data_IF_463528257334
#
_entry.id   IF_463528257334
#
_cell.length_a   1.000
_cell.length_b   1.000
_cell.length_c   1.000
_cell.angle_alpha   90.00
_cell.angle_beta   90.00
_cell.angle_gamma   90.00
#
_symmetry.space_group_name_H-M   'P 1'
#
loop_
_entity.id
_entity.type
_entity.pdbx_description
1 polymer ?
#
# COMPACT_ATOMS: atom_id res chain seq x y z
N UNK A 1 -96.47 8.99 2.73
CA UNK A 1 -95.32 8.89 2.40
C UNK A 1 -94.75 9.84 1.93
N UNK A 2 -94.81 11.18 2.69
CA UNK A 2 -93.08 11.83 2.97
C UNK A 2 -92.30 12.54 1.86
N UNK A 3 -92.75 13.70 1.07
CA UNK A 3 -91.82 15.12 2.05
C UNK A 3 -90.35 14.56 0.99
N UNK A 4 -90.53 15.91 0.17
CA UNK A 4 -90.00 17.16 -0.11
C UNK A 4 -88.52 16.95 0.58
N UNK A 5 -87.41 17.62 -0.37
CA UNK A 5 -86.68 19.07 -0.80
C UNK A 5 -85.90 18.97 -1.43
N UNK A 6 -85.46 19.88 -2.88
CA UNK A 6 -85.19 21.23 -2.87
C UNK A 6 -83.77 21.17 -2.63
N UNK A 7 -83.61 22.46 -3.60
CA UNK A 7 -82.37 23.12 -3.73
C UNK A 7 -81.30 22.77 -3.98
N UNK A 8 -80.32 23.19 -5.12
CA UNK A 8 -80.23 24.68 -6.20
C UNK A 8 -78.38 24.54 -6.11
N UNK A 9 -77.72 24.75 -7.21
CA UNK A 9 -77.53 25.54 -8.16
C UNK A 9 -76.51 26.55 -7.79
N UNK A 10 -75.71 27.35 -8.24
CA UNK A 10 -75.05 28.24 -9.04
C UNK A 10 -73.91 27.99 -8.62
N UNK A 11 -72.62 28.81 -9.41
CA UNK A 11 -72.43 29.52 -10.67
C UNK A 11 -70.84 29.17 -10.96
N UNK A 12 -70.55 29.31 -12.22
CA UNK A 12 -68.92 29.08 -12.69
C UNK A 12 -68.77 30.30 -12.65
N UNK A 13 -67.92 31.03 -12.11
CA UNK A 13 -66.67 32.07 -12.07
C UNK A 13 -65.44 31.88 -12.64
N UNK A 14 -65.25 32.50 -13.88
CA UNK A 14 -63.46 32.57 -14.44
C UNK A 14 -62.84 32.61 -13.02
N UNK A 15 -62.17 32.07 -12.74
CA UNK A 15 -60.61 32.00 -11.91
C UNK A 15 -59.60 32.06 -13.03
N UNK A 16 -59.17 33.28 -13.30
CA UNK A 16 -57.58 33.57 -14.36
C UNK A 16 -56.38 32.56 -13.52
N UNK A 17 -55.53 32.01 -14.39
CA UNK A 17 -54.36 31.35 -13.24
C UNK A 17 -53.64 32.48 -13.41
N UNK A 18 -52.94 32.84 -11.67
CA UNK A 18 -51.78 33.60 -11.32
C UNK A 18 -50.91 32.33 -11.48
N UNK A 19 -49.97 32.44 -12.80
CA UNK A 19 -48.73 31.84 -12.67
C UNK A 19 -47.75 32.26 -11.36
N UNK A 20 -47.92 31.60 -10.61
CA UNK A 20 -46.88 31.91 -9.56
C UNK A 20 -44.81 31.38 -10.34
N UNK A 21 -44.29 32.06 -10.76
CA UNK A 21 -42.90 32.17 -11.29
C UNK A 21 -41.94 31.57 -10.00
N UNK A 22 -42.38 30.57 -9.36
CA UNK A 22 -41.19 29.97 -8.26
C UNK A 22 -39.58 30.54 -8.68
N UNK A 23 -39.14 31.37 -8.45
CA UNK A 23 -37.76 31.42 -8.82
C UNK A 23 -36.63 30.57 -7.47
N UNK A 24 -36.63 29.22 -7.67
CA UNK A 24 -35.95 28.65 -7.07
C UNK A 24 -34.62 28.98 -7.31
N UNK A 25 -33.98 29.73 -6.53
CA UNK A 25 -32.32 29.89 -6.08
C UNK A 25 -32.05 28.85 -5.55
N UNK A 26 -30.92 28.21 -6.50
CA UNK A 26 -30.35 27.24 -6.38
C UNK A 26 -28.99 28.47 -5.32
N UNK A 27 -29.54 27.87 -4.20
CA UNK A 27 -28.29 28.81 -3.01
C UNK A 27 -27.49 27.91 -3.27
N UNK A 28 -26.30 28.04 -4.08
CA UNK A 28 -24.86 26.96 -3.59
C UNK A 28 -24.41 27.70 -2.53
N UNK A 29 -24.80 26.69 -1.60
CA UNK A 29 -23.90 27.24 0.22
C UNK A 29 -22.36 27.24 -1.01
N UNK A 30 -21.34 28.20 -0.95
CA UNK A 30 -20.23 28.37 -1.65
C UNK A 30 -19.42 27.94 -0.05
N UNK A 31 -18.62 27.08 0.04
CA UNK A 31 -18.20 25.94 1.27
C UNK A 31 -17.19 27.12 1.78
N UNK A 32 -16.83 27.65 3.05
CA UNK A 32 -16.28 28.70 3.47
C UNK A 32 -14.80 27.74 3.50
N UNK A 33 -13.65 29.00 3.05
CA UNK A 33 -12.23 28.60 3.05
C UNK A 33 -11.99 28.19 4.66
N UNK A 34 -12.74 28.14 5.42
CA UNK A 34 -12.52 27.46 7.07
C UNK A 34 -13.13 26.33 7.10
N UNK A 35 -14.20 25.37 6.41
CA UNK A 35 -14.84 24.48 6.37
C UNK A 35 -13.77 23.35 4.88
N UNK A 36 -13.47 24.02 3.77
CA UNK A 36 -12.20 23.56 3.05
C UNK A 36 -10.92 23.30 3.48
N UNK A 37 -10.65 23.95 4.59
CA UNK A 37 -9.29 24.00 5.47
C UNK A 37 -9.54 22.92 6.71
N UNK A 38 -10.22 22.86 7.03
CA UNK A 38 -11.54 21.49 7.79
C UNK A 38 -11.21 20.22 7.11
N UNK A 39 -11.85 20.19 6.39
CA UNK A 39 -11.87 19.01 4.81
C UNK A 39 -10.08 18.25 4.59
N UNK A 40 -9.25 19.72 3.80
CA UNK A 40 -8.09 19.69 3.72
C UNK A 40 -7.26 18.69 4.60
N UNK A 41 -6.93 19.28 5.86
CA UNK A 41 -6.27 18.95 6.99
C UNK A 41 -6.93 17.28 7.14
N UNK A 42 -8.11 17.04 7.70
CA UNK A 42 -8.95 15.89 7.71
C UNK A 42 -8.56 14.58 7.06
N UNK A 43 -8.41 15.40 5.95
CA UNK A 43 -8.22 14.35 4.48
C UNK A 43 -6.44 13.62 4.52
N UNK A 44 -5.56 14.86 4.56
CA UNK A 44 -4.35 14.75 4.86
C UNK A 44 -4.16 13.90 6.14
N UNK A 45 -4.53 14.32 7.22
CA UNK A 45 -3.82 14.14 8.57
C UNK A 45 -4.61 13.15 9.25
N UNK A 46 -5.90 12.54 8.92
CA UNK A 46 -6.96 11.74 9.28
C UNK A 46 -7.42 11.79 10.54
N UNK A 47 -7.25 13.33 11.32
CA UNK A 47 -7.69 14.07 12.51
C UNK A 47 -8.71 15.31 12.23
N UNK A 48 -9.99 15.59 12.80
CA UNK A 48 -10.74 16.35 12.63
C UNK A 48 -10.28 17.68 13.58
N UNK A 49 -10.03 18.14 13.64
CA UNK A 49 -9.53 19.62 14.16
C UNK A 49 -10.64 20.67 14.62
N UNK A 50 -10.17 21.41 15.57
CA UNK A 50 -11.56 22.52 16.37
C UNK A 50 -11.65 23.81 15.17
N UNK A 51 -12.30 24.34 14.60
CA UNK A 51 -12.76 25.28 13.81
C UNK A 51 -11.99 26.67 14.70
N UNK A 52 -11.43 26.54 15.72
CA UNK A 52 -10.58 27.86 16.68
C UNK A 52 -9.27 27.03 16.57
N UNK A 53 -8.55 26.23 16.33
CA UNK A 53 -7.33 25.76 15.96
C UNK A 53 -6.10 26.93 15.23
N UNK A 54 -5.47 27.10 15.77
CA UNK A 54 -4.13 28.10 15.14
C UNK A 54 -4.17 27.60 13.66
N UNK A 55 -3.45 26.48 13.63
CA UNK A 55 -3.01 25.48 12.66
C UNK A 55 -4.65 25.31 11.51
N UNK A 56 -5.75 25.33 11.78
CA UNK A 56 -7.17 25.39 10.67
C UNK A 56 -6.96 27.11 10.54
N UNK A 57 -6.87 27.94 11.00
CA UNK A 57 -6.98 29.19 10.82
C UNK A 57 -5.87 29.61 10.04
N UNK A 58 -4.61 29.19 10.19
CA UNK A 58 -3.47 29.62 8.89
C UNK A 58 -3.61 28.58 7.85
N UNK A 59 -4.74 27.07 7.36
CA UNK A 59 -4.75 26.70 6.17
C UNK A 59 -5.84 27.74 5.49
N UNK A 60 -7.13 27.88 6.56
CA UNK A 60 -7.76 29.00 5.44
C UNK A 60 -7.15 30.13 5.24
N UNK A 61 -6.13 30.85 5.73
CA UNK A 61 -5.91 31.55 5.26
C UNK A 61 -5.26 31.48 3.88
N UNK A 62 -4.64 30.56 3.66
CA UNK A 62 -3.70 30.06 2.57
C UNK A 62 -4.65 29.83 1.61
N UNK A 63 -5.68 29.27 2.03
CA UNK A 63 -7.06 28.56 0.70
C UNK A 63 -7.44 29.80 0.29
N UNK A 64 -7.69 30.90 1.68
CA UNK A 64 -7.83 32.36 0.69
C UNK A 64 -7.60 33.39 -0.19
N UNK A 65 -6.36 32.59 0.04
CA UNK A 65 -4.52 33.07 -0.95
C UNK A 65 -4.78 32.59 -1.89
N UNK A 66 -5.23 31.31 -2.64
CA UNK A 66 -4.83 30.40 -3.38
C UNK A 66 -3.87 29.69 -3.09
N UNK A 67 -3.48 29.50 -2.15
CA UNK A 67 -2.13 28.81 -1.72
C UNK A 67 -2.28 27.37 -1.21
N UNK A 68 -3.03 26.31 -1.97
CA UNK A 68 -3.42 25.14 -1.94
C UNK A 68 -2.17 23.97 -1.61
N UNK A 69 -1.40 24.76 -2.31
CA UNK A 69 0.02 23.71 -2.26
C UNK A 69 0.22 23.62 -0.50
N UNK A 70 0.74 25.15 -0.15
CA UNK A 70 1.04 25.56 0.98
C UNK A 70 0.12 24.86 2.17
N UNK A 71 -1.19 25.17 2.00
CA UNK A 71 -1.99 24.90 2.83
C UNK A 71 -2.20 23.00 3.09
N UNK A 72 -1.82 22.69 1.94
CA UNK A 72 -1.60 20.69 2.47
C UNK A 72 -0.16 20.83 2.61
N UNK A 73 1.01 21.52 2.48
CA UNK A 73 2.14 21.23 3.22
C UNK A 73 2.15 21.74 4.86
N UNK A 74 1.25 22.78 5.23
CA UNK A 74 1.37 22.31 6.58
C UNK A 74 0.59 21.50 7.49
N UNK A 75 -0.88 20.68 6.52
CA UNK A 75 -1.25 19.72 7.12
C UNK A 75 -0.46 18.63 7.08
N UNK A 76 0.22 18.17 6.22
CA UNK A 76 1.57 16.77 5.70
C UNK A 76 2.92 17.22 6.77
N UNK A 77 3.18 18.38 7.28
CA UNK A 77 3.91 18.66 8.43
C UNK A 77 3.79 19.11 9.47
N UNK A 78 2.34 18.27 10.28
CA UNK A 78 1.84 18.43 11.07
C UNK A 78 1.95 16.78 12.07
N UNK A 79 2.41 16.61 13.14
CA UNK A 79 2.69 15.36 13.99
C UNK A 79 1.13 14.56 13.66
N UNK A 80 -0.01 15.19 13.70
CA UNK A 80 -1.29 14.05 13.30
C UNK A 80 -1.01 13.16 11.92
N UNK A 81 -0.17 13.94 10.88
CA UNK A 81 0.21 13.10 9.64
C UNK A 81 0.55 11.84 9.99
N UNK A 82 2.15 11.99 10.51
CA UNK A 82 2.83 10.90 11.00
C UNK A 82 2.39 9.91 11.88
N UNK A 83 1.85 10.33 13.00
CA UNK A 83 1.57 9.84 13.81
C UNK A 83 0.18 9.05 13.71
N UNK A 84 -0.99 9.35 12.50
CA UNK A 84 -2.27 9.28 12.06
C UNK A 84 -2.19 8.61 11.04
N UNK A 85 -1.95 9.60 9.86
CA UNK A 85 -2.41 8.86 8.63
C UNK A 85 -1.08 8.27 8.08
N UNK A 86 0.66 8.71 8.50
CA UNK A 86 1.28 7.39 7.75
C UNK A 86 1.36 5.98 8.63
N UNK A 87 0.91 5.95 9.99
CA UNK A 87 0.37 4.83 10.41
C UNK A 87 -0.63 4.43 10.03
N UNK A 88 -1.97 4.11 9.64
CA UNK A 88 -3.19 4.24 9.15
C UNK A 88 -2.63 3.65 7.48
N UNK A 89 -2.09 4.16 6.77
CA UNK A 89 -0.75 3.85 5.70
C UNK A 89 -0.09 2.55 5.79
N UNK A 90 0.46 2.80 6.66
CA UNK A 90 1.60 1.57 7.06
C UNK A 90 0.91 0.11 7.59
N UNK A 91 -0.03 0.31 8.43
CA UNK A 91 -0.21 -0.16 9.73
C UNK A 91 -0.99 -1.72 9.18
N UNK A 92 -2.04 -2.31 8.03
CA UNK A 92 -2.42 -3.05 7.23
C UNK A 92 -1.42 -3.76 6.74
N UNK A 93 -0.40 -3.01 5.92
CA UNK A 93 0.54 -3.71 5.07
C UNK A 93 1.57 -4.70 5.88
N UNK A 94 1.66 -4.38 7.29
CA UNK A 94 2.44 -4.76 8.40
C UNK A 94 1.28 -6.56 8.67
N UNK A 95 0.77 -6.97 8.51
CA UNK A 95 0.29 -8.13 8.78
C UNK A 95 -0.41 -9.13 7.61
N UNK A 96 -0.44 -10.26 7.75
CA UNK A 96 -1.40 -11.11 6.54
C UNK A 96 -2.73 -10.99 5.89
N UNK A 97 -3.95 -10.38 7.50
CA UNK A 97 -5.10 -10.03 7.35
C UNK A 97 -4.96 -8.59 6.87
N UNK A 98 -3.84 -7.96 6.80
CA UNK A 98 -4.55 -6.21 6.33
C UNK A 98 -5.09 -5.68 7.06
N UNK A 99 -4.86 -6.33 9.09
CA UNK A 99 -5.45 -5.45 10.29
C UNK A 99 -4.60 -3.98 10.27
N UNK A 100 -5.58 -3.09 10.40
CA UNK A 100 -5.47 -1.25 10.72
C UNK A 100 -5.28 -1.35 12.66
N UNK A 101 -5.78 -2.19 13.40
CA UNK A 101 -5.45 -2.09 14.37
C UNK A 101 -4.55 -3.15 15.32
N UNK A 102 -3.17 -3.06 14.53
CA UNK A 102 -1.96 -3.66 14.99
C UNK A 102 -0.75 -2.52 15.70
N UNK A 103 0.28 -3.22 16.65
CA UNK A 103 0.68 -2.68 17.47
C UNK A 103 2.21 -1.98 16.21
N UNK A 104 2.49 -0.36 16.86
CA UNK A 104 3.58 -0.19 16.04
C UNK A 104 4.86 -1.32 16.20
N UNK A 105 5.66 -1.40 15.14
CA UNK A 105 6.33 -2.57 14.65
C UNK A 105 7.43 -2.00 13.44
N UNK A 106 8.34 -2.40 13.42
CA UNK A 106 9.36 -2.12 12.85
C UNK A 106 9.16 -1.93 11.55
N UNK A 107 8.23 -2.30 10.96
CA UNK A 107 7.60 -1.84 9.15
C UNK A 107 7.02 -1.41 9.40
N UNK A 108 5.91 -0.40 10.25
CA UNK A 108 5.42 0.80 10.39
C UNK A 108 6.37 1.66 10.45
N UNK A 109 7.29 1.77 11.55
CA UNK A 109 8.41 2.55 11.72
C UNK A 109 9.16 2.75 11.06
N UNK A 110 9.64 2.03 10.47
CA UNK A 110 10.69 2.25 8.67
C UNK A 110 9.56 2.80 7.79
N UNK A 111 8.58 2.67 7.64
CA UNK A 111 7.44 2.93 6.55
C UNK A 111 7.40 4.72 6.89
N UNK A 112 6.86 5.17 8.03
CA UNK A 112 6.87 6.34 8.48
C UNK A 112 7.95 7.24 8.45
N UNK A 113 9.38 6.84 8.83
CA UNK A 113 10.96 7.36 9.03
C UNK A 113 11.00 7.57 7.47
N UNK A 114 10.75 6.46 6.51
CA UNK A 114 11.13 6.83 4.92
C UNK A 114 10.15 8.05 4.33
N UNK A 115 9.07 8.24 5.01
CA UNK A 115 8.58 9.74 4.32
C UNK A 115 8.72 10.86 4.85
N UNK A 116 9.81 10.58 5.89
CA UNK A 116 10.48 12.48 6.62
C UNK A 116 11.61 12.76 5.34
N UNK A 117 11.67 13.88 5.51
CA UNK A 117 12.17 14.62 4.87
C UNK A 117 14.07 14.62 4.83
N UNK A 118 14.64 13.83 4.80
CA UNK A 118 15.84 13.82 4.50
C UNK A 118 16.81 15.12 5.17
N UNK A 119 17.19 14.90 6.66
CA UNK A 119 17.79 16.08 7.12
C UNK A 119 19.34 16.53 6.16
N UNK A 120 20.01 15.68 5.60
CA UNK A 120 21.08 16.07 4.66
C UNK A 120 20.88 16.42 3.26
N UNK A 121 19.71 16.09 2.78
CA UNK A 121 19.96 16.61 0.94
C UNK A 121 18.49 17.36 0.93
N UNK A 122 17.46 17.77 2.60
CA UNK A 122 16.25 18.65 2.79
C UNK A 122 15.25 18.34 1.82
N UNK A 123 15.35 16.70 1.40
CA UNK A 123 14.13 16.39 -0.05
C UNK A 123 13.64 15.04 0.64
N UNK A 124 12.04 15.08 0.13
CA UNK A 124 11.80 13.95 0.88
C UNK A 124 12.38 12.42 -0.10
N UNK A 125 12.75 11.00 0.85
CA UNK A 125 13.25 10.01 -0.03
C UNK A 125 12.64 8.97 -0.58
N UNK A 126 12.82 8.43 -1.59
CA UNK A 126 12.18 7.80 -2.66
C UNK A 126 10.94 6.85 -2.09
N UNK A 127 9.96 6.82 -2.40
CA UNK A 127 9.30 5.49 -1.67
C UNK A 127 9.28 4.00 -2.64
N UNK A 128 10.10 4.15 -3.20
CA UNK A 128 11.05 2.76 -3.55
C UNK A 128 11.79 1.95 -2.82
N UNK A 129 12.87 3.07 -2.19
CA UNK A 129 13.42 2.79 -0.84
C UNK A 129 12.96 1.52 -0.10
N UNK A 130 11.22 1.71 0.09
CA UNK A 130 10.64 0.65 1.32
C UNK A 130 10.53 -0.67 0.12
N UNK A 131 11.38 -0.96 -0.77
CA UNK A 131 10.95 -2.29 -1.20
C UNK A 131 12.81 -3.02 -1.58
N UNK A 132 13.73 -1.78 -2.10
CA UNK A 132 15.17 -1.99 -2.68
C UNK A 132 16.26 -1.62 -1.51
N UNK A 133 15.94 -0.72 -0.25
CA UNK A 133 16.36 0.04 0.68
C UNK A 133 17.47 -0.81 1.63
N UNK A 134 18.78 -0.83 1.74
CA UNK A 134 18.97 -0.69 3.13
C UNK A 134 19.65 0.07 4.22
N UNK A 135 18.10 0.10 5.18
CA UNK A 135 18.02 1.02 6.35
C UNK A 135 16.37 -0.02 6.95
N UNK A 136 17.31 0.79 8.21
CA UNK A 136 16.46 0.44 9.74
C UNK A 136 15.79 1.86 10.48
N UNK A 137 15.59 1.82 11.24
CA UNK A 137 15.53 2.85 12.06
C UNK A 137 15.97 2.86 13.87
N UNK A 138 16.40 3.91 14.39
CA UNK A 138 16.64 4.29 15.49
C UNK A 138 15.49 4.66 16.59
N UNK A 139 15.06 4.35 17.64
CA UNK A 139 14.23 5.32 18.20
C UNK A 139 14.50 5.69 19.90
N UNK A 140 14.40 6.65 19.49
CA UNK A 140 15.31 8.06 20.86
C UNK A 140 16.78 7.48 20.46
N UNK A 141 17.44 7.48 19.91
CA UNK A 141 18.94 7.32 19.53
C UNK A 141 19.20 5.25 20.19
N UNK A 142 18.21 4.57 20.02
CA UNK A 142 18.47 3.37 20.50
C UNK A 142 18.14 2.57 19.11
N UNK A 143 18.93 1.57 18.99
CA UNK A 143 18.60 0.63 18.04
C UNK A 143 17.57 -0.39 18.07
N UNK A 144 16.47 -0.94 17.40
CA UNK A 144 15.70 -1.73 17.64
C UNK A 144 16.42 -2.65 17.63
N UNK A 145 15.23 -3.53 18.44
CA UNK A 145 15.94 -5.22 18.82
C UNK A 145 15.35 -6.09 17.86
N UNK A 146 16.39 -7.06 17.35
CA UNK A 146 16.04 -7.64 16.61
C UNK A 146 15.61 -8.92 16.68
N UNK A 147 15.09 -9.01 18.16
CA UNK A 147 14.29 -10.28 18.86
C UNK A 147 12.44 -10.22 18.54
N UNK A 148 12.83 -8.59 19.35
CA UNK A 148 11.36 -7.97 19.33
C UNK A 148 11.03 -6.41 19.06
N UNK A 149 9.22 -5.99 19.20
CA UNK A 149 8.91 -4.53 18.95
C UNK A 149 8.85 -4.07 19.99
N UNK A 150 9.22 -4.82 21.27
CA UNK A 150 8.90 -3.73 22.51
C UNK A 150 8.51 -2.24 23.00
N UNK A 151 9.88 -1.77 22.43
CA UNK A 151 10.33 -0.08 22.47
C UNK A 151 9.05 0.60 21.22
N UNK A 152 8.46 -0.22 20.30
CA UNK A 152 7.78 0.38 19.64
C UNK A 152 6.55 0.24 19.91
N UNK A 153 5.96 -0.95 20.63
CA UNK A 153 5.01 -1.39 21.13
C UNK A 153 4.37 -0.56 22.73
N UNK A 154 5.47 -0.06 23.11
CA UNK A 154 5.53 0.95 24.26
C UNK A 154 5.09 2.16 24.30
N UNK A 155 5.91 2.31 23.18
CA UNK A 155 5.82 4.05 22.48
C UNK A 155 4.61 4.24 21.99
N UNK A 156 3.77 3.09 21.13
CA UNK A 156 2.17 3.00 21.19
C UNK A 156 1.38 3.22 21.91
N UNK A 157 1.47 2.30 23.45
CA UNK A 157 0.99 2.10 24.36
C UNK A 157 0.87 3.36 25.02
N UNK A 158 2.44 4.33 25.15
CA UNK A 158 1.89 5.56 25.59
C UNK A 158 1.77 6.66 24.99
N UNK A 159 1.32 6.35 23.92
CA UNK A 159 0.83 7.68 22.91
C UNK A 159 2.22 8.13 22.51
N UNK A 160 3.58 7.77 22.75
CA UNK A 160 4.47 8.84 22.08
C UNK A 160 4.45 9.23 20.64
N UNK A 161 4.45 10.58 20.83
CA UNK A 161 4.39 11.20 18.99
C UNK A 161 6.10 10.92 18.23
N UNK A 162 5.50 10.63 17.34
CA UNK A 162 6.84 9.68 16.49
C UNK A 162 6.75 11.38 15.60
N UNK A 163 8.27 11.53 15.82
CA UNK A 163 8.72 12.57 14.77
C UNK A 163 10.16 12.36 14.29
N UNK A 164 10.59 13.30 13.39
CA UNK A 164 12.14 12.76 12.89
C UNK A 164 13.23 13.24 14.05
N UNK A 165 13.08 13.51 15.19
CA UNK A 165 13.79 14.09 16.47
C UNK A 165 13.78 12.60 17.15
N UNK A 166 13.17 11.60 17.14
CA UNK A 166 13.14 10.41 18.20
C UNK A 166 13.04 9.38 17.28
N UNK A 167 12.53 9.41 16.14
CA UNK A 167 12.43 8.31 14.73
C UNK A 167 13.39 8.79 13.51
N UNK A 168 14.57 7.79 13.83
CA UNK A 168 15.64 8.26 12.57
C UNK A 168 16.04 7.04 11.77
N UNK A 169 16.04 7.03 10.50
CA UNK A 169 16.64 5.94 9.65
C UNK A 169 17.89 5.91 10.04
N UNK A 170 18.50 5.01 10.21
CA UNK A 170 20.36 3.76 9.85
C UNK A 170 20.72 3.23 8.82
N UNK A 171 21.79 2.68 9.09
CA UNK A 171 22.34 1.98 7.82
C UNK A 171 23.85 1.54 8.39
N UNK A 172 23.77 -0.09 8.01
CA UNK A 172 22.68 -0.94 7.14
C UNK A 172 21.66 -0.93 8.29
N UNK A 173 20.73 -2.18 7.44
CA UNK A 173 19.18 -2.70 7.78
C UNK A 173 19.61 -3.17 9.36
N UNK A 174 20.80 -3.94 9.08
CA UNK A 174 20.69 -4.94 10.04
C UNK A 174 22.57 -5.42 10.01
N UNK A 175 23.01 -5.72 11.24
CA UNK A 175 25.05 -6.07 11.30
C UNK A 175 24.31 -7.59 9.91
N UNK A 176 23.53 -8.27 10.84
CA UNK A 176 24.05 -9.76 9.88
C UNK A 176 22.85 -9.97 8.35
N UNK A 177 22.70 -8.76 8.00
CA UNK A 177 22.45 -8.91 6.70
C UNK A 177 23.04 -7.80 5.52
N UNK A 178 23.88 -8.23 4.45
CA UNK A 178 24.48 -7.27 4.00
C UNK A 178 24.01 -6.52 3.16
N UNK A 179 24.62 -5.32 2.53
CA UNK A 179 23.40 -4.30 2.17
C UNK A 179 23.00 -4.92 0.63
N UNK A 180 23.59 -5.98 0.17
CA UNK A 180 23.02 -6.94 -1.22
C UNK A 180 21.98 -7.42 -0.98
N UNK A 181 22.12 -7.63 0.38
CA UNK A 181 20.37 -8.61 0.69
C UNK A 181 19.24 -8.08 1.09
N UNK A 182 19.71 -7.22 2.04
CA UNK A 182 18.89 -5.75 2.52
C UNK A 182 17.60 -5.27 1.50
N UNK A 183 16.77 -5.12 1.59
CA UNK A 183 15.13 -4.97 0.90
C UNK A 183 13.78 -4.23 1.38
N UNK A 184 14.82 -2.86 2.05
CA UNK A 184 13.70 -2.34 3.01
C UNK A 184 12.56 -3.04 3.82
N UNK A 185 11.02 -2.62 3.57
CA UNK A 185 10.26 -3.23 4.51
C UNK A 185 10.17 -5.12 3.87
N UNK A 186 10.75 -5.10 2.82
CA UNK A 186 10.66 -6.78 2.62
C UNK A 186 11.56 -7.64 3.41
N UNK A 187 12.35 -7.06 4.23
CA UNK A 187 13.34 -7.55 5.23
C UNK A 187 13.37 -6.62 6.07
N UNK A 188 12.19 -6.13 6.46
CA UNK A 188 11.85 -6.36 7.96
C UNK A 188 12.06 -7.26 8.78
N UNK A 189 11.71 -7.11 10.08
CA UNK A 189 11.77 -8.10 11.04
C UNK A 189 10.13 -8.77 10.99
N UNK A 190 9.54 -7.40 10.92
CA UNK A 190 8.11 -8.16 11.09
C UNK A 190 7.31 -8.64 9.93
N UNK A 191 7.68 -7.64 8.55
CA UNK A 191 7.61 -8.65 7.56
C UNK A 191 8.00 -10.41 6.86
N UNK A 192 9.11 -10.41 7.32
CA UNK A 192 9.88 -12.02 7.91
C UNK A 192 9.18 -12.89 8.77
N UNK A 193 8.61 -11.77 10.31
CA UNK A 193 7.92 -12.50 11.30
C UNK A 193 6.63 -13.15 10.41
N UNK A 194 6.19 -12.10 9.29
CA UNK A 194 4.20 -12.39 9.17
C UNK A 194 4.72 -13.71 7.92
N UNK A 195 5.60 -13.39 6.29
CA UNK A 195 5.96 -14.12 5.36
C UNK A 195 6.65 -15.21 5.56
N UNK A 196 7.79 -15.00 6.16
CA UNK A 196 9.19 -16.09 5.88
C UNK A 196 8.86 -17.27 7.12
N UNK A 197 7.61 -16.68 8.27
CA UNK A 197 7.73 -17.90 9.36
C UNK A 197 7.27 -19.43 8.72
N UNK A 198 8.05 -20.33 8.48
CA UNK A 198 7.54 -22.19 7.81
C UNK A 198 7.85 -21.38 6.42
N UNK A 199 6.71 -22.45 5.75
CA UNK A 199 6.28 -22.93 4.44
C UNK A 199 8.11 -22.97 3.79
N UNK A 200 7.68 -22.01 2.64
CA UNK A 200 9.26 -22.33 1.44
C UNK A 200 9.25 -20.88 0.55
N UNK A 201 8.72 -19.93 1.45
CA UNK A 201 9.52 -18.69 1.14
C UNK A 201 8.38 -18.17 -0.04
N UNK A 202 7.05 -18.85 -0.91
CA UNK A 202 6.14 -18.65 -1.71
C UNK A 202 5.03 -17.25 -1.03
N UNK A 203 5.28 -17.13 0.12
CA UNK A 203 4.26 -16.46 0.70
C UNK A 203 5.08 -14.88 0.98
N UNK A 204 6.35 -14.72 0.82
CA UNK A 204 6.85 -13.58 0.22
C UNK A 204 6.69 -12.87 -0.56
N UNK A 205 6.89 -13.79 -2.00
CA UNK A 205 6.46 -13.10 -3.28
C UNK A 205 4.90 -12.79 -3.52
N UNK A 206 3.49 -13.48 -2.62
CA UNK A 206 2.66 -13.24 -3.02
C UNK A 206 2.48 -12.09 -2.38
N UNK A 207 2.27 -11.73 -1.01
CA UNK A 207 2.39 -10.68 -0.11
C UNK A 207 3.29 -9.58 -0.59
N UNK A 208 4.66 -9.30 -1.03
CA UNK A 208 4.99 -8.14 -1.55
C UNK A 208 4.34 -8.16 -2.88
N UNK A 209 3.76 -8.64 -3.89
CA UNK A 209 2.76 -8.37 -4.65
C UNK A 209 1.57 -7.97 -4.64
N UNK A 210 0.96 -8.56 -3.18
CA UNK A 210 -0.32 -8.17 -2.82
C UNK A 210 -0.19 -6.74 -2.18
N UNK A 211 1.28 -5.84 -1.62
CA UNK A 211 1.33 -5.50 -0.66
C UNK A 211 2.08 -3.79 -1.22
N UNK A 212 2.83 -4.21 -2.23
CA UNK A 212 3.84 -3.26 -3.23
C UNK A 212 2.95 -3.11 -4.69
N UNK A 213 2.29 -3.92 -5.07
CA UNK A 213 1.35 -3.82 -6.36
C UNK A 213 -0.27 -4.03 -6.51
N UNK A 214 -0.58 -4.11 -5.36
CA UNK A 214 -2.08 -3.75 -4.69
C UNK A 214 -2.76 -5.42 -5.73
N UNK A 215 -1.85 -6.34 -6.09
CA UNK A 215 -2.54 -7.96 -6.69
C UNK A 215 -2.75 -9.00 -6.55
N UNK A 216 -3.82 -9.57 -5.74
CA UNK A 216 -3.52 -10.98 -5.32
C UNK A 216 -3.57 -12.02 -6.12
N UNK A 217 -2.60 -13.12 -6.21
CA UNK A 217 -2.40 -14.27 -6.56
C UNK A 217 -3.55 -14.86 -7.56
N UNK A 218 -4.97 -14.43 -7.23
CA UNK A 218 -6.04 -14.65 -7.61
C UNK A 218 -6.18 -13.92 -8.93
N UNK A 219 -5.07 -12.92 -9.23
CA UNK A 219 -5.54 -11.75 -10.67
C UNK A 219 -4.32 -12.27 -11.42
N UNK A 220 -2.89 -12.82 -11.18
CA UNK A 220 -2.01 -12.41 -11.79
C UNK A 220 -1.14 -14.10 -12.01
N UNK A 221 -2.14 -15.00 -11.34
CA UNK A 221 -2.03 -16.78 -11.64
C UNK A 221 -2.21 -16.66 -12.95
N UNK A 222 -1.75 -17.47 -14.08
CA UNK A 222 -1.52 -17.54 -15.35
C UNK A 222 -1.52 -19.00 -15.71
N UNK A 223 -2.52 -19.65 -16.83
CA UNK A 223 -2.26 -21.06 -17.39
C UNK A 223 -1.79 -21.40 -18.14
N UNK A 224 -0.89 -20.53 -18.80
CA UNK A 224 -0.32 -19.93 -20.36
C UNK A 224 0.68 -21.54 -20.41
N UNK A 225 0.21 -22.53 -21.75
CA UNK A 225 0.95 -23.40 -21.07
C UNK A 225 2.41 -23.44 -21.96
N UNK A 226 3.26 -22.53 -22.15
CA UNK A 226 3.96 -21.55 -22.69
C UNK A 226 4.79 -21.27 -21.33
N UNK A 227 4.67 -21.35 -20.34
CA UNK A 227 5.02 -20.99 -18.99
C UNK A 227 5.20 -22.75 -18.45
N UNK A 228 6.75 -23.33 -18.62
CA UNK A 228 6.90 -24.37 -18.20
C UNK A 228 7.39 -24.43 -16.64
N UNK A 229 7.26 -25.52 -16.45
CA UNK A 229 7.33 -25.89 -15.18
C UNK A 229 9.07 -25.96 -14.50
N UNK A 230 9.47 -25.53 -15.05
CA UNK A 230 11.23 -25.60 -14.60
C UNK A 230 11.54 -25.14 -13.29
N UNK A 231 10.95 -24.10 -12.80
CA UNK A 231 11.11 -23.26 -11.44
C UNK A 231 9.72 -24.18 -10.09
N UNK A 232 9.13 -24.65 -10.67
CA UNK A 232 8.13 -25.25 -9.90
C UNK A 232 9.00 -26.48 -9.16
N UNK A 233 8.80 -26.21 -7.62
CA UNK A 233 10.40 -26.93 -6.99
C UNK A 233 9.13 -28.07 -6.76
N UNK A 234 10.33 -29.21 -5.96
CA UNK A 234 9.88 -30.97 -5.39
C UNK A 234 9.19 -31.13 -4.57
N UNK A 235 8.45 -30.30 -3.54
CA UNK A 235 7.76 -30.16 -2.31
C UNK A 235 6.51 -30.05 -2.90
N UNK A 236 5.82 -29.76 -4.78
CA UNK A 236 4.82 -29.86 -4.56
C UNK A 236 4.53 -30.80 -5.62
N UNK A 237 3.50 -31.81 -5.42
CA UNK A 237 2.78 -32.39 -5.96
C UNK A 237 2.32 -32.13 -7.38
N UNK A 238 2.81 -33.01 -8.65
CA UNK A 238 2.30 -33.38 -9.68
C UNK A 238 1.06 -34.17 -9.95
N UNK A 239 0.40 -34.52 -8.96
CA UNK A 239 -0.88 -35.34 -9.01
C UNK A 239 -1.16 -35.34 -7.41
N UNK A 240 -1.66 -34.19 -7.30
CA UNK A 240 -2.25 -33.69 -5.77
C UNK A 240 -3.07 -35.02 -5.77
N UNK A 241 -3.56 -35.84 -4.39
CA UNK A 241 -4.54 -36.82 -4.36
C UNK A 241 -4.31 -38.03 -5.12
N UNK A 242 -3.15 -37.84 -6.05
CA UNK A 242 -2.76 -39.40 -7.08
C UNK A 242 -3.87 -39.67 -7.95
N UNK A 243 -2.99 -40.34 -8.96
CA UNK A 243 -3.97 -40.72 -9.94
C UNK A 243 -4.33 -39.76 -10.66
N UNK A 244 -5.27 -39.94 -12.40
CA UNK A 244 -4.93 -38.78 -13.11
C UNK A 244 -6.05 -38.09 -12.64
N UNK A 245 -6.77 -38.06 -11.75
CA UNK A 245 -7.58 -36.80 -11.68
C UNK A 245 -6.95 -35.63 -10.65
N UNK A 246 -5.51 -36.14 -10.07
CA UNK A 246 -4.64 -35.35 -9.36
C UNK A 246 -4.03 -34.57 -9.96
N UNK A 247 -3.81 -35.34 -11.15
CA UNK A 247 -2.80 -34.98 -12.56
C UNK A 247 -3.29 -34.11 -13.34
N UNK A 248 -4.69 -33.57 -13.44
CA UNK A 248 -5.38 -33.15 -13.81
C UNK A 248 -5.61 -31.27 -13.13
N UNK A 249 -5.87 -31.60 -12.08
CA UNK A 249 -6.08 -30.62 -11.13
C UNK A 249 -4.46 -29.66 -11.02
N UNK A 250 -3.47 -30.43 -10.99
CA UNK A 250 -2.53 -29.79 -11.14
C UNK A 250 -2.38 -28.73 -12.40
N UNK A 251 -2.40 -29.82 -13.48
CA UNK A 251 -2.65 -28.99 -14.52
C UNK A 251 -3.37 -27.65 -15.00
N UNK A 252 -4.78 -27.54 -14.06
CA UNK A 252 -5.84 -27.05 -14.49
C UNK A 252 -5.29 -25.66 -13.49
N UNK A 253 -5.06 -26.35 -11.78
CA UNK A 253 -5.10 -25.07 -11.06
C UNK A 253 -3.96 -24.84 -10.17
N UNK A 254 -2.91 -25.88 -9.77
CA UNK A 254 -1.78 -25.80 -8.89
C UNK A 254 -1.09 -24.95 -9.80
N UNK A 255 -0.26 -25.31 -10.70
CA UNK A 255 0.78 -24.81 -11.52
C UNK A 255 0.80 -23.51 -11.93
N UNK A 256 -1.02 -22.50 -12.38
CA UNK A 256 -0.94 -21.53 -12.54
C UNK A 256 -0.49 -20.60 -11.89
N UNK A 257 -0.35 -21.10 -10.57
CA UNK A 257 0.09 -19.75 -9.30
C UNK A 257 1.99 -20.45 -9.49
N UNK A 258 2.02 -21.79 -9.03
CA UNK A 258 3.51 -22.29 -8.81
C UNK A 258 4.61 -21.89 -10.12
N UNK A 259 3.94 -21.85 -11.27
CA UNK A 259 5.01 -21.51 -12.55
C UNK A 259 5.37 -20.17 -12.72
N UNK A 260 4.67 -19.39 -11.81
CA UNK A 260 5.30 -17.67 -11.80
C UNK A 260 5.54 -18.10 -10.32
N UNK A 261 5.02 -18.20 -9.24
CA UNK A 261 5.86 -17.85 -7.66
C UNK A 261 6.83 -18.80 -7.51
N UNK A 262 7.13 -19.78 -7.79
CA UNK A 262 8.61 -20.27 -7.57
C UNK A 262 9.62 -19.51 -8.43
N UNK A 263 9.23 -19.18 -9.73
CA UNK A 263 10.71 -18.78 -10.23
C UNK A 263 11.36 -17.35 -9.48
N UNK A 264 9.99 -16.93 -8.45
CA UNK A 264 10.37 -15.79 -7.72
C UNK A 264 10.72 -15.46 -6.17
N UNK A 265 10.33 -16.61 -5.77
CA UNK A 265 10.23 -17.18 -4.71
C UNK A 265 11.95 -17.52 -3.60
N UNK A 266 12.90 -17.45 -4.84
CA UNK A 266 14.24 -17.66 -4.87
C UNK A 266 15.41 -16.60 -4.41
N UNK A 267 14.37 -15.39 -4.20
CA UNK A 267 14.64 -13.97 -3.88
C UNK A 267 14.90 -14.40 -2.37
N UNK A 268 14.31 -14.65 -1.67
CA UNK A 268 14.52 -14.93 -0.14
C UNK A 268 14.98 -16.13 0.30
N UNK A 269 15.47 -16.94 -1.03
CA UNK A 269 15.69 -18.61 -0.75
C UNK A 269 17.53 -18.30 0.92
N UNK A 270 17.77 -17.40 1.11
CA UNK A 270 18.64 -16.80 1.92
C UNK A 270 17.97 -16.19 3.62
N UNK A 271 16.72 -16.05 3.66
CA UNK A 271 16.18 -15.40 4.19
C UNK A 271 14.78 -15.93 5.17
N UNK A 272 15.26 -16.12 6.29
CA UNK A 272 13.96 -17.02 7.41
C UNK A 272 13.65 -15.93 8.53
N UNK A 273 12.58 -16.67 9.38
CA UNK A 273 12.23 -16.07 10.56
C UNK A 273 12.06 -17.16 11.69
N UNK A 274 13.29 -17.05 12.93
CA UNK A 274 12.97 -18.32 13.75
C UNK A 274 11.96 -17.85 14.81
N UNK A 275 11.20 -18.97 14.51
CA UNK A 275 10.36 -18.97 15.41
C UNK A 275 10.72 -18.78 17.14
N UNK A 276 11.80 -19.37 16.91
CA UNK A 276 12.41 -19.76 18.54
C UNK A 276 12.89 -18.59 19.03
N UNK A 277 13.59 -17.49 18.08
CA UNK A 277 14.15 -16.71 18.72
C UNK A 277 13.74 -14.90 18.79
N UNK A 278 12.52 -15.67 17.82
CA UNK A 278 11.65 -14.51 17.38
C UNK A 278 12.48 -13.58 16.64
N UNK A 279 13.30 -13.80 15.74
CA UNK A 279 13.96 -12.82 15.08
C UNK A 279 14.02 -13.13 13.56
N UNK A 280 14.67 -12.28 12.63
CA UNK A 280 15.29 -12.62 10.84
C UNK A 280 16.05 -12.94 11.37
N UNK A 281 16.06 -13.64 10.14
CA UNK A 281 17.64 -14.91 10.41
C UNK A 281 18.12 -14.69 8.38
N UNK A 282 19.53 -14.53 8.12
CA UNK A 282 20.06 -14.52 6.95
C UNK A 282 20.98 -15.25 7.37
N UNK A 283 21.37 -16.25 5.98
CA UNK A 283 22.55 -16.64 5.57
C UNK A 283 23.30 -16.38 4.60
N UNK A 284 24.27 -15.99 4.97
CA UNK A 284 25.15 -15.73 3.32
C UNK A 284 25.53 -16.72 2.57
N UNK A 285 26.05 -17.83 2.73
CA UNK A 285 26.22 -18.94 1.80
C UNK A 285 25.31 -20.26 1.79
N UNK A 286 24.32 -20.38 2.42
CA UNK A 286 23.33 -21.49 2.20
C UNK A 286 21.93 -20.93 2.04
N UNK A 287 20.90 -22.00 1.52
CA UNK A 287 19.46 -21.59 1.93
C UNK A 287 19.36 -22.05 2.76
N UNK A 288 17.76 -21.71 3.02
CA UNK A 288 17.24 -21.91 4.08
C UNK A 288 16.43 -23.43 4.35
N UNK A 289 17.22 -24.00 5.23
CA UNK A 289 16.61 -25.85 4.60
C UNK A 289 15.18 -26.03 4.34
N UNK A 290 14.38 -25.58 4.88
CA UNK A 290 13.00 -25.61 4.46
C UNK A 290 12.29 -25.57 3.48
N UNK A 291 13.48 -24.51 2.40
CA UNK A 291 12.65 -24.20 0.81
C UNK A 291 12.49 -25.45 0.24
N UNK A 292 13.68 -26.78 0.57
CA UNK A 292 14.08 -27.97 0.16
C UNK A 292 14.02 -29.35 1.03
N UNK A 293 13.00 -28.73 1.63
CA UNK A 293 13.18 -30.18 3.19
C UNK A 293 11.88 -31.18 2.60
N UNK A 294 10.70 -30.70 1.76
CA UNK A 294 9.96 -31.89 1.28
C UNK A 294 9.96 -31.94 -0.20
N UNK A 295 9.98 -33.53 -0.96
CA UNK A 295 10.43 -34.22 -2.13
C UNK A 295 8.64 -34.86 -2.49
N UNK A 296 7.62 -34.53 -2.76
CA UNK A 296 6.49 -34.90 -3.55
C UNK A 296 6.50 -35.20 -4.67
N UNK A 297 8.04 -34.27 -5.55
CA UNK A 297 8.36 -34.71 -6.64
C UNK A 297 9.34 -34.33 -7.26
N UNK A 298 10.32 -35.64 -7.46
CA UNK A 298 11.68 -36.02 -7.37
C UNK A 298 12.44 -35.15 -8.63
N UNK A 299 11.72 -35.01 -9.75
CA UNK A 299 11.93 -34.09 -11.05
C UNK A 299 11.72 -32.67 -10.83
N UNK A 300 11.16 -32.21 -10.05
CA UNK A 300 11.25 -31.01 -9.34
C UNK A 300 12.21 -29.79 -9.24
N UNK A 301 12.16 -28.41 -9.03
CA UNK A 301 13.38 -27.20 -8.98
C UNK A 301 13.55 -27.47 -7.18
N UNK A 302 15.46 -28.08 -7.69
CA UNK A 302 16.27 -27.86 -6.24
C UNK A 302 16.43 -26.71 -6.27
N UNK A 303 16.20 -26.05 -5.14
CA UNK A 303 16.64 -24.31 -4.58
C UNK A 303 18.00 -24.28 -3.94
N UNK A 304 18.69 -24.13 -5.24
CA UNK A 304 20.91 -23.69 -4.94
C UNK A 304 21.39 -22.26 -4.23
N UNK A 305 20.68 -21.44 -4.58
CA UNK A 305 21.25 -20.30 -4.44
C UNK A 305 19.91 -19.30 -4.63
N UNK A 306 19.70 -17.87 -4.39
CA UNK A 306 19.14 -17.13 -4.44
C UNK A 306 18.66 -16.57 -5.96
N UNK A 307 19.13 -17.33 -6.96
CA UNK A 307 18.31 -16.99 -8.05
C UNK A 307 17.27 -16.60 -8.48
N UNK A 308 16.23 -15.95 -9.20
CA UNK A 308 15.09 -15.71 -9.33
C UNK A 308 14.94 -15.75 -10.99
N UNK A 309 13.89 -15.68 -11.39
CA UNK A 309 13.30 -15.32 -12.28
C UNK A 309 11.74 -14.59 -12.60
N UNK A 310 11.12 -14.11 -12.89
CA UNK A 310 9.65 -13.15 -13.11
C UNK A 310 9.06 -13.59 -14.66
N UNK A 311 8.31 -14.74 -14.56
CA UNK A 311 7.31 -15.49 -15.72
C UNK A 311 6.10 -14.35 -15.54
N UNK A 312 5.94 -13.83 -14.62
CA UNK A 312 4.41 -13.22 -15.11
C UNK A 312 4.64 -11.51 -16.19
N UNK A 313 4.99 -12.11 -16.88
CA UNK A 313 5.79 -11.11 -17.95
C UNK A 313 5.17 -11.37 -19.48
N UNK A 314 4.06 -11.81 -19.43
CA UNK A 314 3.36 -11.98 -20.32
C UNK A 314 2.15 -12.07 -20.76
N UNK A 315 0.82 -11.36 -21.72
CA UNK A 315 -0.40 -11.63 -21.98
C UNK A 315 -0.83 -10.52 -20.84
N UNK A 316 -2.15 -11.04 -19.99
CA UNK A 316 -2.87 -9.94 -18.93
C UNK A 316 -1.39 -9.70 -18.08
N UNK A 317 -0.58 -9.94 -17.42
CA UNK A 317 0.50 -9.76 -16.75
C UNK A 317 1.18 -8.40 -17.02
N UNK A 318 2.00 -8.85 -17.83
CA UNK A 318 2.80 -7.89 -19.01
C UNK A 318 1.89 -6.53 -18.54
N UNK A 319 0.34 -6.68 -19.31
CA UNK A 319 0.29 -4.68 -18.98
C UNK A 319 -0.21 -4.61 -17.89
N UNK A 320 -0.36 -5.34 -16.95
CA UNK A 320 -0.87 -5.52 -15.94
C UNK A 320 0.46 -5.22 -15.16
N UNK A 321 1.15 -5.13 -15.12
CA UNK A 321 2.29 -4.40 -14.23
C UNK A 321 3.43 -3.95 -14.49
N UNK A 322 3.75 -3.69 -16.15
CA UNK A 322 3.81 -2.73 -16.56
C UNK A 322 5.66 -3.10 -16.08
N UNK A 323 6.22 -3.66 -16.34
CA UNK A 323 7.54 -4.03 -16.03
C UNK A 323 8.72 -3.10 -16.65
N UNK A 324 9.66 -3.04 -15.34
CA UNK A 324 10.92 -1.90 -16.48
C UNK A 324 11.79 -2.52 -15.76
N UNK A 325 13.42 -2.72 -16.74
CA UNK A 325 14.63 -2.96 -16.28
C UNK A 325 14.74 -4.67 -15.96
N UNK A 326 15.45 -5.06 -15.26
CA UNK A 326 16.02 -6.53 -15.66
C UNK A 326 14.21 -7.38 -14.95
N UNK A 327 13.94 -8.79 -15.27
CA UNK A 327 13.13 -9.72 -14.62
C UNK A 327 14.02 -10.94 -14.29
N UNK A 328 14.90 -10.50 -13.83
CA UNK A 328 15.77 -11.71 -13.00
C UNK A 328 16.57 -11.61 -12.40
N UNK A 329 17.09 -11.69 -11.26
CA UNK A 329 18.26 -11.17 -10.45
C UNK A 329 18.71 -12.55 -9.33
N UNK A 330 19.74 -11.83 -8.25
CA UNK A 330 19.86 -12.65 -7.25
C UNK A 330 19.24 -11.38 -6.14
N UNK A 331 18.39 -12.08 -4.91
CA UNK A 331 18.11 -11.76 -3.45
C UNK A 331 17.33 -10.71 -3.76
N UNK A 332 16.92 -10.43 -2.20
CA UNK A 332 15.46 -9.91 -2.10
C UNK A 332 15.95 -8.71 -2.73
N UNK A 333 17.13 -7.87 -2.79
CA UNK A 333 17.40 -6.59 -3.34
C UNK A 333 17.12 -6.36 -4.26
N UNK A 334 17.51 -7.26 -5.32
CA UNK A 334 17.21 -7.17 -6.69
C UNK A 334 15.43 -7.41 -6.97
N UNK A 335 15.24 -8.10 -6.31
CA UNK A 335 13.53 -8.41 -6.19
C UNK A 335 12.49 -7.09 -6.42
N UNK A 336 13.31 -6.58 -4.86
CA UNK A 336 12.46 -5.39 -4.25
C UNK A 336 12.81 -4.13 -5.50
N UNK A 337 14.39 -4.22 -6.57
CA UNK A 337 14.48 -3.35 -7.40
C UNK A 337 13.35 -3.34 -8.59
N UNK A 338 12.59 -4.88 -8.94
CA UNK A 338 11.74 -4.94 -9.91
C UNK A 338 10.45 -4.83 -9.48
N UNK A 339 10.21 -4.86 -8.03
CA UNK A 339 9.17 -4.32 -7.59
C UNK A 339 9.07 -2.87 -8.26
N UNK A 340 9.86 -2.14 -7.16
CA UNK A 340 9.82 -0.45 -7.16
C UNK A 340 9.70 0.09 -8.47
N UNK A 341 10.42 -0.48 -9.54
CA UNK A 341 10.62 -0.03 -11.48
C UNK A 341 9.43 -0.55 -11.82
N UNK A 342 8.32 -1.30 -11.54
CA UNK A 342 7.41 -1.42 -12.01
C UNK A 342 6.55 -0.34 -12.38
N UNK A 343 5.45 0.28 -13.10
CA UNK A 343 4.58 1.32 -13.30
C UNK A 343 3.56 0.81 -12.09
N UNK A 344 2.99 -0.56 -11.90
CA UNK A 344 1.73 -0.82 -10.81
C UNK A 344 2.33 -0.80 -9.61
N UNK A 345 4.05 -0.87 -9.45
CA UNK A 345 4.00 -0.25 -7.94
C UNK A 345 3.75 1.34 -8.01
N UNK A 346 4.08 2.32 -8.61
CA UNK A 346 3.64 3.36 -8.61
C UNK A 346 1.60 3.49 -8.69
N UNK A 347 1.30 3.17 -9.30
CA UNK A 347 -0.59 2.82 -9.29
C UNK A 347 -1.19 2.61 -8.10
N UNK A 348 -0.31 1.54 -7.68
CA UNK A 348 -0.65 0.91 -6.23
C UNK A 348 -0.42 1.63 -5.28
N UNK A 349 0.80 2.73 -5.43
CA UNK A 349 0.89 3.78 -4.57
C UNK A 349 -0.87 4.52 -4.28
N UNK A 350 -0.55 5.30 -5.61
CA UNK A 350 -1.79 6.34 -5.71
C UNK A 350 -3.17 5.76 -5.08
N UNK A 351 -3.45 4.48 -5.80
CA UNK A 351 -4.82 3.53 -5.40
C UNK A 351 -4.90 3.47 -3.50
N UNK A 352 -4.00 3.50 -2.89
CA UNK A 352 -3.59 3.11 -1.66
C UNK A 352 -3.84 4.59 -0.75
N UNK A 353 -2.95 5.43 -1.45
CA UNK A 353 -3.33 7.22 -1.18
C UNK A 353 -4.29 7.58 -1.61
N UNK A 354 -5.07 7.45 -2.39
CA UNK A 354 -6.50 7.55 -2.96
C UNK A 354 -7.64 7.35 -1.99
N UNK A 355 -7.73 6.20 -1.84
CA UNK A 355 -8.22 5.38 -0.65
C UNK A 355 -8.71 5.93 0.46
N UNK A 356 -7.19 6.59 1.15
CA UNK A 356 -7.20 6.98 2.38
C UNK A 356 -7.40 8.43 2.43
N UNK A 357 -7.22 9.12 1.78
CA UNK A 357 -7.34 10.60 1.62
C UNK A 357 -8.80 10.82 1.32
N UNK A 358 -9.28 10.27 -0.19
CA UNK A 358 -10.10 10.32 -0.62
C UNK A 358 -11.43 9.81 0.32
N UNK A 359 -10.94 8.75 0.99
CA UNK A 359 -12.39 7.63 1.49
C UNK A 359 -13.16 6.90 0.72
N UNK A 360 -12.79 6.79 -0.49
CA UNK A 360 -13.41 5.89 -1.31
C UNK A 360 -12.21 5.47 -2.18
N UNK A 361 -12.51 4.34 -2.97
CA UNK A 361 -11.32 3.74 -4.07
C UNK A 361 -11.91 4.54 -5.26
N UNK A 362 -10.71 4.49 -6.30
CA UNK A 362 -10.45 4.99 -7.45
C UNK A 362 -11.80 3.66 -8.20
N UNK A 363 -12.78 4.65 -8.82
CA UNK A 363 -13.51 3.71 -9.73
C UNK A 363 -12.95 3.52 -11.62
N UNK A 364 -13.16 2.81 -12.34
CA UNK A 364 -13.21 2.57 -13.65
C UNK A 364 -12.68 3.66 -14.59
N UNK A 365 -13.68 4.94 -15.01
CA UNK A 365 -13.29 6.31 -15.16
C UNK A 365 -12.61 6.98 -14.79
N UNK A 366 -11.92 6.90 -13.42
CA UNK A 366 -10.98 7.66 -13.06
C UNK A 366 -9.39 7.20 -13.21
N UNK A 367 -9.16 6.10 -14.04
CA UNK A 367 -8.23 5.62 -14.97
C UNK A 367 -7.00 6.64 -15.35
N UNK A 368 -7.37 7.99 -16.33
CA UNK A 368 -6.31 8.78 -16.03
C UNK A 368 -5.73 9.28 -15.27
N UNK A 369 -6.86 9.97 -14.05
CA UNK A 369 -6.38 10.46 -13.02
C UNK A 369 -5.65 9.17 -12.06
N UNK A 370 -5.67 8.35 -12.32
CA UNK A 370 -4.43 7.29 -11.80
C UNK A 370 -3.51 7.29 -11.95
N UNK A 371 -3.03 7.49 -13.10
CA UNK A 371 -2.01 7.57 -14.61
C UNK A 371 -1.53 8.44 -14.53
N UNK A 372 -1.72 9.76 -14.45
CA UNK A 372 -1.61 11.13 -14.11
C UNK A 372 -0.63 11.14 -12.80
N UNK A 373 -1.67 10.92 -11.63
CA UNK A 373 -0.73 10.75 -10.39
C UNK A 373 0.51 10.08 -9.96
N UNK A 374 0.13 8.69 -10.91
CA UNK A 374 1.39 7.84 -10.34
C UNK A 374 2.74 8.23 -11.58
N UNK A 375 2.58 9.11 -12.69
CA UNK A 375 3.35 9.73 -13.83
C UNK A 375 4.18 10.74 -13.10
N UNK A 376 3.59 11.34 -12.17
CA UNK A 376 3.57 12.76 -10.95
C UNK A 376 4.20 12.47 -10.26
N UNK A 377 3.77 11.39 -9.37
CA UNK A 377 4.57 10.65 -8.11
C UNK A 377 6.08 10.18 -8.86
N UNK A 378 6.12 9.52 -9.73
CA UNK A 378 7.47 8.92 -10.53
C UNK A 378 8.59 10.73 -10.73
N UNK A 379 8.01 11.44 -11.68
CA UNK A 379 8.35 12.44 -11.54
C UNK A 379 8.67 13.46 -10.68
N UNK A 380 8.22 13.46 -9.56
CA UNK A 380 8.79 14.16 -8.43
C UNK A 380 9.70 13.17 -7.03
N UNK A 381 10.18 12.29 -7.92
CA UNK A 381 11.40 10.92 -7.83
C UNK A 381 10.70 10.35 -6.19
N UNK A 382 9.45 9.64 -5.97
CA UNK A 382 8.48 9.23 -5.62
C UNK A 382 8.08 9.76 -4.23
N UNK A 383 8.41 10.77 -4.12
CA UNK A 383 7.66 11.46 -2.93
C UNK A 383 6.36 10.89 -2.26
N UNK A 384 6.20 10.63 -1.31
CA UNK A 384 4.84 9.86 -0.86
C UNK A 384 4.38 11.00 -0.06
N UNK A 385 4.94 11.93 0.48
CA UNK A 385 4.37 13.32 0.51
C UNK A 385 3.59 14.13 -0.34
N UNK A 386 4.79 14.38 -1.23
CA UNK A 386 4.18 15.02 -2.75
C UNK A 386 2.94 13.87 -3.27
N UNK A 387 2.92 12.49 -2.92
CA UNK A 387 1.95 11.85 -3.72
C UNK A 387 0.59 12.41 -2.23
N UNK A 388 0.51 12.04 -1.12
CA UNK A 388 -0.62 12.75 -0.30
C UNK A 388 -0.98 14.15 -0.76
N UNK A 389 -0.32 15.24 -0.80
CA UNK A 389 -0.24 16.43 -1.53
C UNK A 389 -1.11 16.29 -2.60
N UNK A 390 -0.78 15.97 -3.60
CA UNK A 390 -1.69 15.68 -5.04
C UNK A 390 -2.81 14.91 -5.32
N UNK A 391 -3.14 13.74 -4.57
CA UNK A 391 -4.23 13.25 -4.72
C UNK A 391 -4.91 14.41 -3.63
N UNK A 392 -4.89 14.83 -2.20
CA UNK A 392 -5.68 15.73 -1.75
C UNK A 392 -6.21 16.86 -2.66
N UNK A 393 -5.20 17.33 -3.75
CA UNK A 393 -5.59 18.43 -4.43
C UNK A 393 -6.48 18.07 -5.46
N UNK A 394 -6.68 16.64 -5.82
CA UNK A 394 -7.77 16.15 -7.30
C UNK A 394 -9.09 17.06 -6.64
N UNK A 395 -10.12 16.96 -7.48
CA UNK A 395 -11.33 17.61 -8.06
C UNK A 395 -11.91 16.32 -6.84
N UNK A 396 -11.68 15.30 -7.62
CA UNK A 396 -12.43 13.51 -7.49
C UNK A 396 -12.51 13.36 -5.94
N UNK A 397 -11.31 14.46 -4.56
CA UNK A 397 -11.37 13.86 -3.59
C UNK A 397 -11.74 15.53 -2.44
N UNK A 398 -11.92 16.57 -3.15
CA UNK A 398 -12.08 17.91 -2.24
C UNK A 398 -13.20 18.24 -2.64
N UNK A 399 -14.02 17.95 -4.00
CA UNK A 399 -15.47 18.66 -4.53
C UNK A 399 -15.49 20.05 -4.88
N UNK A 400 -14.13 20.12 -4.71
CA UNK A 400 -13.47 22.07 -4.85
C UNK A 400 -12.76 21.88 -6.21
N UNK A 401 -12.93 22.44 -7.69
CA UNK A 401 -12.10 23.31 -8.89
C UNK A 401 -11.14 24.00 -8.04
N UNK A 402 -10.12 23.75 -7.54
CA UNK A 402 -8.92 24.41 -7.52
C UNK A 402 -8.31 25.48 -8.46
#
# INVERSE_FOLDING_TARGET
MTHVTLINRLEKGMLKPLVFVSLLANVSFAETSLQQAQLLYSRLAAVKLSQSSPVLLNISQLIEAKKWKEAADVAIGSEDFSNVSLFQFFAPLSSRIENPDIELNDFIAMGIANSFIDPVTNKDRPYTNLVDGDFSVTFNNAPLSEANNTVLTNAFNTRTVLTPANLKIVSPQRINIPSTAAAGLLTSRQFLKEHAIAGTNRRMVHYAFREFLCSDIKEWKDGDPAITDEFVSRDVSRAPGGGIAGAQQYQAECRTCHQLQDGMRNAFAKHDFSGTTSSAVYSATTIVPKINFNNLFPGGMVVTDDSWENKATRGANAARFGWRGPLSGNGAKAFGQMIGRSFRFSTCAVEKVFKQVCKRALIVDEQLIKESLARGFEGDGYSLRGLFKSVALVPECMGVKQ
#
